data_IF_323682348505
#
_entry.id   IF_323682348505
#
_cell.length_a   1.000
_cell.length_b   1.000
_cell.length_c   1.000
_cell.angle_alpha   90.00
_cell.angle_beta   90.00
_cell.angle_gamma   90.00
#
_symmetry.space_group_name_H-M   'P 1'
#
loop_
_entity.id
_entity.type
_entity.pdbx_description
1 polymer ?
#
# COMPACT_ATOMS: atom_id res chain seq x y z
N UNK A 1 12.84 9.66 7.07
CA UNK A 1 13.88 8.88 8.15
C UNK A 1 15.02 8.36 6.45
N UNK A 2 16.47 9.15 7.35
CA UNK A 2 17.49 7.92 6.39
C UNK A 2 17.40 6.36 7.13
N UNK A 3 17.12 5.87 6.27
CA UNK A 3 17.77 4.38 6.68
C UNK A 3 19.21 4.19 6.01
N UNK A 4 19.94 2.85 7.27
CA UNK A 4 20.98 2.12 7.10
C UNK A 4 21.24 1.81 5.83
N UNK A 5 22.15 1.82 4.93
CA UNK A 5 22.33 0.64 3.43
C UNK A 5 21.96 -0.47 3.72
N UNK A 6 21.67 -1.16 4.98
CA UNK A 6 21.60 -2.60 5.49
C UNK A 6 20.42 -2.60 5.45
N UNK A 7 19.45 -1.49 6.12
CA UNK A 7 18.03 -1.51 6.33
C UNK A 7 17.52 -1.35 5.43
N UNK A 8 17.87 -0.50 4.09
CA UNK A 8 17.43 0.08 2.51
C UNK A 8 17.60 -1.28 2.08
N UNK A 9 18.93 -2.74 1.88
CA UNK A 9 18.92 -3.81 1.34
C UNK A 9 17.64 -4.78 2.00
N UNK A 10 17.52 -4.51 3.24
CA UNK A 10 15.94 -5.19 3.60
C UNK A 10 14.91 -4.76 3.34
N UNK A 11 14.78 -3.63 3.16
CA UNK A 11 13.30 -2.83 2.87
C UNK A 11 13.16 -3.76 1.29
N UNK A 12 14.08 -3.78 0.24
CA UNK A 12 14.17 -4.03 -1.17
C UNK A 12 13.70 -5.40 -1.19
N UNK A 13 14.39 -6.14 -0.23
CA UNK A 13 14.20 -7.89 -0.23
C UNK A 13 12.94 -7.42 0.20
N UNK A 14 12.20 -7.25 1.50
CA UNK A 14 10.46 -7.13 1.23
C UNK A 14 9.87 -7.04 0.28
N UNK A 15 10.26 -6.17 -0.36
CA UNK A 15 9.53 -5.27 -1.30
C UNK A 15 9.27 -6.56 -2.73
N UNK A 16 10.81 -7.15 -2.51
CA UNK A 16 10.81 -8.18 -3.74
C UNK A 16 9.78 -9.32 -3.46
N UNK A 17 9.77 -9.98 -1.87
CA UNK A 17 9.38 -11.03 -1.79
C UNK A 17 7.77 -10.87 -1.81
N UNK A 18 7.45 -9.74 -0.97
CA UNK A 18 5.87 -9.34 -1.69
C UNK A 18 5.27 -9.34 -2.97
N UNK A 19 6.07 -8.70 -3.94
CA UNK A 19 6.37 -8.50 -5.47
C UNK A 19 5.91 -10.23 -5.85
N UNK A 20 6.70 -11.25 -5.49
CA UNK A 20 6.52 -12.61 -5.93
C UNK A 20 4.94 -13.14 -5.03
N UNK A 21 4.57 -13.18 -4.21
CA UNK A 21 3.79 -13.57 -3.08
C UNK A 21 2.57 -13.10 -3.89
N UNK A 22 2.72 -11.62 -4.44
CA UNK A 22 1.26 -11.65 -5.58
C UNK A 22 1.13 -11.94 -6.51
N UNK A 23 2.29 -12.33 -7.16
CA UNK A 23 2.60 -13.12 -8.30
C UNK A 23 2.03 -14.50 -8.10
N UNK A 24 2.01 -14.89 -7.42
CA UNK A 24 1.84 -16.33 -7.32
C UNK A 24 0.34 -16.16 -6.51
N UNK A 25 -0.15 -15.00 -6.09
CA UNK A 25 -1.58 -15.02 -5.46
C UNK A 25 -2.66 -14.72 -7.16
N UNK A 26 -1.82 -13.73 -8.06
CA UNK A 26 -2.83 -13.53 -8.99
C UNK A 26 -2.80 -14.43 -10.12
N UNK A 27 -1.97 -15.28 -10.52
CA UNK A 27 -1.50 -16.66 -11.07
C UNK A 27 -2.66 -17.39 -10.96
N UNK A 28 -2.90 -17.14 -9.61
CA UNK A 28 -3.67 -18.49 -8.74
C UNK A 28 -5.10 -18.15 -8.73
N UNK A 29 -5.65 -17.23 -9.32
CA UNK A 29 -6.98 -16.63 -8.90
C UNK A 29 -8.08 -16.87 -10.56
N UNK A 30 -9.31 -17.66 -10.49
CA UNK A 30 -9.84 -17.40 -11.42
C UNK A 30 -10.03 -15.88 -11.86
N UNK A 31 -11.09 -15.84 -13.35
CA UNK A 31 -11.61 -14.69 -13.61
C UNK A 31 -13.02 -13.78 -12.55
N UNK A 32 -13.54 -14.91 -12.02
CA UNK A 32 -14.21 -14.10 -11.26
C UNK A 32 -13.71 -13.44 -9.46
N UNK A 33 -12.48 -14.19 -9.35
CA UNK A 33 -11.68 -13.59 -8.46
C UNK A 33 -10.80 -12.88 -9.12
N UNK A 34 -10.61 -12.36 -9.73
CA UNK A 34 -10.01 -11.38 -10.44
C UNK A 34 -10.92 -9.75 -10.59
N UNK A 35 -11.87 -10.50 -10.85
CA UNK A 35 -13.38 -9.17 -10.94
C UNK A 35 -13.43 -8.88 -9.64
N UNK A 36 -13.24 -9.25 -8.96
CA UNK A 36 -14.18 -9.48 -7.34
C UNK A 36 -13.03 -7.66 -7.03
N UNK A 37 -14.35 -6.83 -6.64
CA UNK A 37 -14.01 -5.56 -5.99
C UNK A 37 -12.98 -5.07 -5.22
N UNK A 38 -11.91 -4.93 -5.29
CA UNK A 38 -10.81 -4.41 -3.85
C UNK A 38 -11.28 -3.72 -3.54
N UNK A 39 -10.15 -3.38 -2.18
CA UNK A 39 -10.58 -2.26 -1.53
C UNK A 39 -9.94 -1.09 -2.21
N UNK A 40 -9.37 -0.50 -2.82
CA UNK A 40 -9.57 0.25 -4.03
C UNK A 40 -10.32 0.77 -4.54
N UNK A 41 -11.13 1.98 -4.12
CA UNK A 41 -12.27 1.91 -4.68
C UNK A 41 -12.20 1.99 -6.28
N UNK A 42 -13.26 2.14 -6.97
CA UNK A 42 -12.97 1.68 -8.80
C UNK A 42 -12.26 0.55 -9.40
N UNK A 43 -11.28 -0.32 -8.43
CA UNK A 43 -10.26 -1.29 -9.11
C UNK A 43 -11.03 -2.47 -8.70
N UNK A 44 -10.69 -3.63 -9.47
CA UNK A 44 -10.42 -5.05 -9.69
C UNK A 44 -9.43 -5.38 -8.65
N UNK A 45 -9.42 -6.92 -7.92
CA UNK A 45 -8.23 -7.23 -7.56
C UNK A 45 -7.02 -7.21 -8.96
N UNK A 46 -7.82 -7.96 -10.14
CA UNK A 46 -6.87 -7.43 -11.46
C UNK A 46 -6.17 -6.06 -11.65
N UNK A 47 -6.83 -5.08 -11.59
CA UNK A 47 -6.54 -3.86 -11.54
C UNK A 47 -5.67 -3.20 -10.72
N UNK A 48 -5.67 -3.49 -9.39
CA UNK A 48 -4.78 -3.79 -8.23
C UNK A 48 -3.45 -4.07 -8.81
N UNK A 49 -3.30 -5.05 -9.16
CA UNK A 49 -2.37 -5.99 -9.50
C UNK A 49 -1.42 -5.63 -10.29
N UNK A 50 -2.18 -4.95 -11.69
CA UNK A 50 -1.63 -4.24 -12.75
C UNK A 50 -0.81 -2.88 -12.24
N UNK A 51 -1.59 -2.16 -10.94
CA UNK A 51 -1.02 -0.83 -10.81
C UNK A 51 0.59 -1.48 -10.11
N UNK A 52 0.61 -2.78 -9.69
CA UNK A 52 2.06 -2.73 -8.77
C UNK A 52 3.09 -3.16 -9.90
N UNK A 53 2.56 -3.45 -11.00
CA UNK A 53 3.41 -3.56 -12.52
C UNK A 53 3.70 -1.97 -12.79
N UNK A 54 2.97 -1.13 -12.74
CA UNK A 54 2.91 0.41 -13.33
C UNK A 54 4.31 0.79 -12.05
N UNK A 55 4.20 0.38 -11.18
CA UNK A 55 5.12 0.64 -10.06
C UNK A 55 6.62 1.03 -10.65
N UNK A 56 7.18 -0.10 -11.41
CA UNK A 56 8.44 -0.69 -11.77
C UNK A 56 8.34 -0.24 -13.20
N UNK A 57 7.47 -0.40 -14.05
CA UNK A 57 7.44 -0.40 -15.28
C UNK A 57 7.41 1.66 -15.91
N UNK A 58 6.46 2.35 -15.13
CA UNK A 58 5.86 3.29 -15.43
C UNK A 58 6.78 4.45 -14.98
N UNK A 59 6.95 3.50 -13.57
CA UNK A 59 7.66 4.63 -12.37
C UNK A 59 7.27 5.71 -12.20
N UNK A 60 8.20 6.81 -11.08
CA UNK A 60 7.71 7.77 -10.86
C UNK A 60 7.41 8.94 -11.39
N UNK A 61 8.69 8.72 -12.39
CA UNK A 61 8.06 9.94 -13.78
C UNK A 61 7.06 9.92 -14.37
N UNK A 62 6.93 8.31 -15.21
CA UNK A 62 5.54 7.85 -15.48
C UNK A 62 4.33 8.10 -15.02
N UNK A 63 4.03 8.58 -13.59
CA UNK A 63 2.99 9.16 -12.95
C UNK A 63 2.62 10.43 -13.50
N UNK A 64 4.06 10.95 -12.86
CA UNK A 64 4.32 12.63 -12.93
C UNK A 64 3.35 13.04 -14.64
N UNK A 65 4.03 12.23 -15.26
CA UNK A 65 3.63 12.59 -16.57
C UNK A 65 2.24 12.35 -17.45
N UNK A 66 2.16 11.47 -16.68
CA UNK A 66 0.41 10.55 -16.28
C UNK A 66 -0.61 11.67 -15.77
N UNK A 67 0.05 11.81 -14.54
CA UNK A 67 -0.86 12.85 -14.02
C UNK A 67 -0.71 14.36 -14.79
N UNK A 68 0.31 14.84 -14.93
CA UNK A 68 0.03 16.17 -16.24
C UNK A 68 -0.97 16.08 -17.26
N UNK A 69 -0.53 14.84 -18.16
CA UNK A 69 -1.78 14.57 -19.19
C UNK A 69 -3.49 14.31 -18.45
N UNK A 70 -3.11 13.83 -17.69
CA UNK A 70 -4.98 13.78 -16.96
C UNK A 70 -5.59 14.64 -15.90
N UNK A 71 -4.65 15.66 -15.85
CA UNK A 71 -4.91 16.85 -14.96
C UNK A 71 -4.93 16.41 -13.60
N UNK A 72 -4.77 15.62 -13.22
CA UNK A 72 -4.66 14.74 -11.68
C UNK A 72 -3.57 13.62 -11.37
N UNK A 73 -3.05 14.22 -10.53
CA UNK A 73 -2.23 12.57 -9.90
C UNK A 73 -3.02 11.30 -10.27
N UNK A 74 -4.40 11.11 -9.16
CA UNK A 74 -4.92 9.84 -9.12
C UNK A 74 -5.67 9.31 -10.17
N UNK A 75 -5.90 10.38 -11.00
CA UNK A 75 -6.59 9.81 -12.56
C UNK A 75 -5.09 9.27 -13.22
N UNK A 76 -3.70 9.91 -13.27
CA UNK A 76 -2.98 9.55 -14.16
C UNK A 76 -2.67 8.16 -13.81
N UNK A 77 -2.66 7.79 -12.79
CA UNK A 77 -2.52 6.44 -11.60
C UNK A 77 -3.23 5.19 -12.17
N UNK A 78 -4.90 5.98 -12.11
CA UNK A 78 -5.98 4.98 -12.61
C UNK A 78 -5.86 4.98 -14.29
N UNK A 79 -5.46 5.49 -14.77
CA UNK A 79 -5.38 5.32 -16.53
C UNK A 79 -3.93 4.54 -16.55
N UNK A 80 -2.89 4.26 -15.96
CA UNK A 80 -1.93 3.59 -16.13
C UNK A 80 -2.11 2.00 -15.47
N UNK A 81 -2.96 2.27 -14.33
CA UNK A 81 -3.47 0.75 -13.99
C UNK A 81 -4.52 -0.03 -14.99
N UNK A 82 -5.54 0.72 -15.57
CA UNK A 82 -6.35 0.33 -16.33
C UNK A 82 -5.83 -0.27 -17.50
N UNK A 83 -4.65 0.58 -18.18
CA UNK A 83 -4.27 0.20 -19.44
C UNK A 83 -3.18 -1.09 -19.33
N UNK A 84 -2.56 -1.19 -18.15
CA UNK A 84 -1.66 -2.39 -17.94
C UNK A 84 -3.03 -3.62 -17.03
N UNK A 85 -3.64 -3.13 -16.67
CA UNK A 85 -5.18 -4.16 -16.63
C UNK A 85 -5.76 -5.12 -18.10
N UNK A 86 -4.78 -4.51 -19.29
CA UNK A 86 -5.64 -5.03 -20.70
C UNK A 86 -4.83 -6.40 -20.84
N UNK A 87 -3.79 -6.48 -19.64
CA UNK A 87 -2.94 -7.98 -20.29
C UNK A 87 -3.74 -8.93 -19.72
N UNK A 88 -3.24 -10.28 -19.75
CA UNK A 88 -4.11 -10.98 -19.05
C UNK A 88 -3.43 -11.38 -17.20
N UNK A 89 -3.93 -11.95 -16.99
CA UNK A 89 -3.23 -12.39 -15.26
C UNK A 89 -2.42 -12.84 -15.03
N UNK A 90 -1.87 -13.72 -16.30
CA UNK A 90 -0.48 -14.45 -16.36
C UNK A 90 0.70 -13.48 -16.43
N UNK A 91 0.28 -12.64 -17.89
CA UNK A 91 1.30 -11.61 -18.00
C UNK A 91 1.71 -10.69 -17.05
N UNK A 92 0.67 -10.55 -16.00
CA UNK A 92 0.66 -9.44 -15.00
C UNK A 92 1.55 -10.38 -14.20
N UNK A 93 0.94 -11.31 -13.35
CA UNK A 93 2.00 -12.66 -12.67
C UNK A 93 3.60 -12.45 -12.90
N UNK A 94 3.59 -12.69 -14.27
CA UNK A 94 5.07 -12.92 -14.74
C UNK A 94 5.83 -11.19 -14.89
N UNK A 95 5.16 -10.26 -14.97
CA UNK A 95 5.74 -8.85 -15.16
C UNK A 95 5.85 -8.33 -13.46
N UNK A 96 5.13 -8.94 -12.42
CA UNK A 96 5.58 -9.08 -10.76
C UNK A 96 6.59 -9.99 -10.40
N UNK A 97 6.83 -10.91 -11.24
CA UNK A 97 7.78 -11.78 -10.57
C UNK A 97 8.93 -11.49 -10.91
N UNK A 98 9.42 -10.95 -12.53
CA UNK A 98 10.62 -10.56 -13.51
C UNK A 98 10.90 -9.12 -12.67
N UNK A 99 10.45 -8.15 -12.56
CA UNK A 99 10.42 -7.28 -11.95
C UNK A 99 10.32 -6.74 -9.82
N UNK A 100 10.57 -8.06 -9.58
CA UNK A 100 10.74 -8.41 -8.22
C UNK A 100 11.95 -7.81 -7.64
N UNK A 101 12.68 -7.39 -8.16
CA UNK A 101 14.24 -7.17 -7.76
C UNK A 101 14.41 -5.75 -8.03
N UNK A 102 12.98 -4.94 -8.97
CA UNK A 102 13.11 -3.92 -9.07
C UNK A 102 13.43 -2.74 -7.95
N UNK A 103 14.69 -1.71 -7.44
CA UNK A 103 14.91 -1.23 -6.68
C UNK A 103 14.47 0.07 -6.75
N UNK A 104 12.90 -0.08 -6.28
CA UNK A 104 12.57 1.75 -6.28
C UNK A 104 12.20 2.50 -5.52
N UNK A 105 13.19 3.74 -5.78
CA UNK A 105 13.15 4.95 -4.71
C UNK A 105 12.69 5.89 -4.64
N UNK A 106 11.50 6.62 -4.97
CA UNK A 106 11.22 7.65 -5.24
C UNK A 106 11.87 9.19 -4.56
N UNK A 107 11.85 9.93 -5.59
CA UNK A 107 12.32 11.37 -5.10
C UNK A 107 11.42 11.65 -3.76
N UNK A 108 11.77 12.12 -2.35
CA UNK A 108 10.93 12.27 -1.13
C UNK A 108 10.76 10.87 -0.41
N UNK A 109 9.77 10.40 -1.06
CA UNK A 109 9.42 9.71 -0.54
C UNK A 109 9.79 8.12 -0.50
N UNK A 110 11.41 7.84 -0.62
CA UNK A 110 11.98 6.73 -0.53
C UNK A 110 11.75 5.39 -0.82
N UNK A 111 12.61 4.48 -0.20
CA UNK A 111 12.36 3.14 -1.16
C UNK A 111 11.53 2.42 0.60
N UNK A 112 10.75 3.10 1.38
CA UNK A 112 9.53 2.50 2.46
C UNK A 112 8.24 2.92 1.33
N UNK A 113 8.27 3.42 0.59
CA UNK A 113 7.09 3.77 -0.30
C UNK A 113 6.44 2.41 -0.64
N UNK A 114 8.05 1.74 -1.85
CA UNK A 114 7.53 0.48 -1.94
C UNK A 114 7.25 -0.51 -0.91
N UNK A 115 7.72 -0.62 0.20
CA UNK A 115 6.78 -1.37 0.92
C UNK A 115 5.50 -1.17 1.25
N UNK A 116 5.17 0.01 1.44
CA UNK A 116 4.30 0.65 1.54
C UNK A 116 2.91 0.01 0.82
N UNK A 117 3.42 0.26 -0.48
CA UNK A 117 2.43 0.24 -1.49
C UNK A 117 2.04 -1.14 -1.62
N UNK A 118 2.87 -2.60 -1.77
CA UNK A 118 2.99 -3.92 -1.73
C UNK A 118 2.19 -4.37 -0.34
N UNK A 119 2.82 -3.71 0.71
CA UNK A 119 1.70 -4.32 1.79
C UNK A 119 0.00 -3.73 1.95
N UNK A 120 -0.09 -2.32 1.71
CA UNK A 120 -1.77 -1.77 1.31
C UNK A 120 -2.04 -2.74 0.01
N UNK A 121 -1.84 -2.55 -0.92
CA UNK A 121 -2.23 -3.34 -2.09
C UNK A 121 -2.24 -4.57 -2.27
N UNK A 122 -1.52 -5.31 -1.51
CA UNK A 122 -1.39 -6.89 -1.02
C UNK A 122 -2.51 -7.04 -0.50
N UNK A 123 -3.35 -6.58 1.03
CA UNK A 123 -3.91 -6.24 1.39
C UNK A 123 -5.54 -5.99 0.60
N UNK A 124 -5.42 -4.68 0.04
CA UNK A 124 -6.63 -4.51 -1.13
C UNK A 124 -7.20 -6.11 -2.08
N UNK A 125 -6.22 -6.36 -2.38
CA UNK A 125 -6.70 -7.92 -2.67
C UNK A 125 -6.96 -8.91 -2.35
N UNK A 126 -6.41 -9.38 -1.27
CA UNK A 126 -6.94 -10.15 -0.21
C UNK A 126 -8.01 -10.34 0.38
N UNK A 127 -8.08 -9.21 1.20
CA UNK A 127 -9.00 -8.93 2.23
C UNK A 127 -10.85 -9.34 1.57
N UNK A 128 -10.92 -8.67 0.21
CA UNK A 128 -12.38 -8.83 0.06
C UNK A 128 -12.21 -10.24 -0.86
N UNK A 129 -11.28 -11.23 -1.22
CA UNK A 129 -11.45 -12.67 -1.12
C UNK A 129 -11.09 -13.47 0.00
N UNK A 130 -11.42 -13.03 1.57
CA UNK A 130 -11.22 -13.72 2.28
C UNK A 130 -9.79 -14.64 2.33
N UNK A 131 -8.88 -14.22 1.81
CA UNK A 131 -7.58 -15.02 1.90
C UNK A 131 -6.76 -14.51 3.03
N UNK A 132 -6.25 -15.25 4.16
CA UNK A 132 -5.92 -14.94 4.99
C UNK A 132 -4.48 -14.47 4.73
N UNK A 133 -3.97 -13.70 4.83
CA UNK A 133 -1.70 -12.80 4.79
C UNK A 133 -1.51 -12.66 6.38
N UNK A 134 -0.74 -13.10 7.36
CA UNK A 134 0.24 -12.88 8.31
C UNK A 134 1.17 -11.82 7.10
N UNK A 135 1.55 -10.13 8.04
CA UNK A 135 2.50 -10.05 7.31
C UNK A 135 3.31 -9.85 8.65
N UNK A 136 4.30 -9.77 8.42
CA UNK A 136 5.55 -9.51 9.44
C UNK A 136 5.50 -7.94 9.80
N UNK A 137 5.47 -7.98 10.92
CA UNK A 137 5.20 -7.32 11.95
C UNK A 137 5.97 -6.14 11.82
N UNK A 138 7.69 -6.04 11.96
CA UNK A 138 8.66 -5.70 11.64
C UNK A 138 8.83 -4.77 10.17
N UNK A 139 8.25 -5.09 9.28
CA UNK A 139 7.69 -4.68 7.84
C UNK A 139 6.71 -3.79 8.07
N UNK A 140 5.28 -4.01 8.54
CA UNK A 140 4.43 -3.13 9.19
C UNK A 140 4.68 -2.22 10.21
N UNK A 141 5.69 -2.19 11.16
CA UNK A 141 6.03 -1.37 11.66
C UNK A 141 7.28 -0.30 10.81
N UNK A 142 8.07 -0.45 9.99
CA UNK A 142 8.57 0.28 9.39
C UNK A 142 7.88 1.28 8.10
N UNK A 143 6.54 0.58 7.71
CA UNK A 143 5.24 1.16 7.50
C UNK A 143 5.23 2.36 7.80
N UNK A 144 4.36 2.01 8.90
CA UNK A 144 4.24 3.03 9.87
C UNK A 144 5.12 4.13 10.62
N UNK A 145 6.29 3.66 10.51
CA UNK A 145 7.29 4.58 10.78
C UNK A 145 7.29 5.71 9.43
N UNK A 146 7.21 5.20 8.05
CA UNK A 146 6.72 6.01 6.75
C UNK A 146 5.78 6.74 7.11
N UNK A 147 4.10 6.44 6.95
CA UNK A 147 3.20 6.83 7.08
C UNK A 147 2.86 8.08 8.33
N UNK A 148 4.07 7.88 9.09
CA UNK A 148 3.75 9.14 10.43
C UNK A 148 5.29 10.33 10.24
N UNK A 149 6.02 9.78 9.20
CA UNK A 149 6.76 10.85 8.74
C UNK A 149 6.62 11.93 8.17
N UNK A 150 6.91 13.12 7.76
CA UNK A 150 6.89 14.26 6.91
C UNK A 150 7.18 13.74 5.48
N UNK A 151 7.69 12.74 5.43
CA UNK A 151 7.74 12.13 3.66
C UNK A 151 6.75 11.66 3.00
N UNK A 152 5.94 11.29 3.61
CA UNK A 152 4.41 10.19 2.99
C UNK A 152 3.68 10.67 2.15
N UNK A 153 4.41 12.07 0.98
CA UNK A 153 3.31 12.47 0.56
C UNK A 153 2.84 11.73 -0.89
N UNK A 154 1.96 11.67 -1.02
CA UNK A 154 1.03 11.17 -2.24
C UNK A 154 0.05 9.51 -1.73
N UNK A 155 0.18 9.56 -0.61
CA UNK A 155 -0.68 8.32 0.27
C UNK A 155 -1.72 9.13 0.88
N UNK A 156 -1.71 10.15 1.62
CA UNK A 156 -2.43 10.68 2.13
C UNK A 156 -2.34 12.52 2.54
N UNK A 157 -3.49 13.10 2.86
CA UNK A 157 -3.43 14.18 3.50
C UNK A 157 -2.78 14.62 4.57
N UNK A 158 -1.27 15.45 4.75
CA UNK A 158 -0.53 15.39 5.65
C UNK A 158 -1.57 15.67 7.39
N UNK A 159 -2.72 16.27 7.25
CA UNK A 159 -3.21 16.78 7.95
C UNK A 159 -4.42 15.42 8.55
N UNK A 160 -3.89 14.19 8.16
CA UNK A 160 -5.02 12.90 8.70
C UNK A 160 -4.75 13.03 9.82
N UNK A 161 -3.16 12.50 10.35
CA UNK A 161 -2.89 11.68 11.42
C UNK A 161 -2.72 13.19 12.07
N UNK A 162 -2.77 14.45 12.42
CA UNK A 162 -2.85 15.51 13.71
C UNK A 162 -3.49 15.33 14.84
N UNK A 163 -2.87 15.23 15.65
CA UNK A 163 -3.49 15.19 16.90
C UNK A 163 -3.83 13.61 17.49
N UNK A 164 -3.42 12.76 16.66
CA UNK A 164 -3.54 10.69 16.87
C UNK A 164 -2.51 10.18 16.90
N UNK A 165 -2.27 9.32 18.09
CA UNK A 165 -0.86 8.71 18.71
C UNK A 165 -1.82 7.54 17.97
N UNK A 166 -0.30 6.59 17.07
CA UNK A 166 -1.45 5.14 16.57
C UNK A 166 -0.51 4.33 17.14
N UNK A 167 -0.93 3.42 18.22
CA UNK A 167 -0.12 2.58 19.08
C UNK A 167 -0.62 0.77 18.65
N UNK A 168 0.89 0.79 18.12
CA UNK A 168 0.65 -0.99 17.30
C UNK A 168 0.61 -2.21 18.73
N UNK A 169 -0.48 -3.08 18.64
CA UNK A 169 -0.32 -3.50 19.56
C UNK A 169 0.42 -5.20 19.34
N UNK A 170 0.55 -5.35 17.96
CA UNK A 170 1.64 -6.31 17.68
C UNK A 170 3.25 -6.47 18.22
N UNK A 171 4.01 -4.85 18.27
CA UNK A 171 5.18 -4.61 18.26
C UNK A 171 4.98 -3.78 20.00
N UNK A 172 4.17 -3.21 20.39
CA UNK A 172 4.07 -1.95 20.98
C UNK A 172 4.56 -1.17 20.84
N UNK A 173 5.07 -0.87 19.92
CA UNK A 173 5.54 0.51 19.03
C UNK A 173 4.19 1.36 18.98
N UNK A 174 4.42 3.28 19.50
CA UNK A 174 3.61 4.10 19.35
C UNK A 174 4.40 5.27 18.58
N UNK A 175 3.37 5.61 17.89
CA UNK A 175 3.74 6.59 16.86
C UNK A 175 3.00 8.09 16.83
N UNK A 176 3.32 9.21 16.72
CA UNK A 176 3.09 10.63 16.93
C UNK A 176 2.06 10.93 17.98
N UNK A 177 1.08 11.86 18.48
CA UNK A 177 0.78 12.48 19.64
C UNK A 177 -0.84 12.91 19.90
N UNK A 178 -1.42 12.69 21.07
CA UNK A 178 -2.48 12.83 21.20
C UNK A 178 -3.46 11.94 21.19
N UNK A 179 -4.55 11.71 20.86
CA UNK A 179 -5.61 11.07 21.54
C UNK A 179 -5.05 9.29 20.53
N UNK A 180 -5.11 8.45 21.13
CA UNK A 180 -5.03 7.33 21.13
C UNK A 180 -6.18 6.33 20.22
N UNK A 181 -5.13 5.53 19.15
CA UNK A 181 -6.13 4.67 18.54
C UNK A 181 -5.72 3.38 18.75
N UNK A 182 -5.63 2.21 18.85
CA UNK A 182 -4.90 1.11 19.24
C UNK A 182 -5.48 -0.12 18.56
N UNK A 183 -4.98 -1.20 18.36
CA UNK A 183 -4.94 -2.30 17.61
C UNK A 183 -4.04 -3.08 16.82
N UNK A 184 -4.23 -3.89 15.85
CA UNK A 184 -2.79 -5.00 15.10
C UNK A 184 -2.44 -3.38 14.28
N UNK A 185 -0.92 -4.03 14.10
CA UNK A 185 -0.35 -3.21 13.07
C UNK A 185 -0.56 -2.55 11.95
N UNK A 186 -1.41 -4.08 11.46
CA UNK A 186 -1.86 -4.00 9.66
C UNK A 186 -3.47 -3.19 9.81
N UNK A 187 -3.84 -3.61 10.95
CA UNK A 187 -5.50 -2.74 10.39
C UNK A 187 -5.30 -0.83 10.89
N UNK A 188 -4.00 -0.50 11.93
CA UNK A 188 -3.82 0.66 11.57
C UNK A 188 -2.97 1.08 10.19
N UNK A 189 -1.81 0.28 9.92
CA UNK A 189 -1.54 0.59 8.64
C UNK A 189 -2.78 0.92 7.48
N UNK A 190 -4.00 -0.05 7.77
CA UNK A 190 -5.17 0.21 6.44
C UNK A 190 -5.92 1.33 6.61
N UNK A 191 -6.09 1.54 8.08
CA UNK A 191 -7.06 2.56 8.35
C UNK A 191 -6.68 4.27 8.07
N UNK A 192 -4.68 3.80 8.32
CA UNK A 192 -4.32 5.00 7.67
C UNK A 192 -4.05 5.77 6.38
N UNK A 193 -4.28 4.43 5.60
CA UNK A 193 -4.38 4.67 3.98
C UNK A 193 -5.73 4.66 3.43
N UNK A 194 -6.65 4.98 4.32
CA UNK A 194 -8.30 5.37 4.23
C UNK A 194 -9.06 3.71 4.25
N UNK A 195 -8.44 2.57 4.11
CA UNK A 195 -9.33 1.49 4.11
C UNK A 195 -9.86 1.22 5.59
N UNK A 196 -11.44 1.68 5.52
CA UNK A 196 -12.21 1.69 6.36
C UNK A 196 -12.71 0.08 6.92
N UNK A 197 -12.63 -0.96 5.91
CA UNK A 197 -12.42 -2.34 6.63
C UNK A 197 -12.01 -2.66 8.14
N UNK A 198 -10.98 -1.98 8.19
CA UNK A 198 -10.14 -1.98 9.26
C UNK A 198 -10.40 -1.36 10.78
N UNK A 199 -11.77 -0.61 10.69
CA UNK A 199 -11.97 0.63 11.64
C UNK A 199 -12.46 -0.57 13.20
N UNK A 200 -13.02 -1.58 12.52
CA UNK A 200 -13.75 -2.59 13.66
C UNK A 200 -13.16 -3.16 14.22
N UNK A 201 -11.13 -3.38 14.13
CA UNK A 201 -10.32 -3.82 15.00
C UNK A 201 -9.56 -2.75 15.45
N UNK A 202 -9.94 -1.31 15.08
CA UNK A 202 -9.19 -0.36 15.97
C UNK A 202 -10.18 0.08 16.98
N UNK A 203 -9.84 0.72 18.15
CA UNK A 203 -10.19 1.41 19.38
C UNK A 203 -9.79 2.40 19.93
N UNK A 204 -9.96 3.38 20.84
CA UNK A 204 -9.79 4.23 21.49
C UNK A 204 -10.30 5.45 20.99
N UNK A 205 -9.68 7.22 21.81
CA UNK A 205 -10.56 8.31 21.46
C UNK A 205 -10.03 8.88 20.20
N UNK A 206 -8.81 8.53 19.52
CA UNK A 206 -8.43 8.49 17.84
C UNK A 206 -9.60 8.11 17.07
N UNK A 207 -10.21 6.86 17.00
CA UNK A 207 -10.84 6.49 16.53
C UNK A 207 -11.65 7.46 15.58
N UNK A 208 -12.59 7.91 16.48
CA UNK A 208 -14.08 8.84 16.08
C UNK A 208 -13.18 10.15 15.24
N UNK A 209 -12.06 10.61 15.29
CA UNK A 209 -11.09 11.84 14.77
C UNK A 209 -10.91 11.35 13.53
N UNK A 210 -9.99 10.23 13.47
CA UNK A 210 -9.48 9.29 11.72
C UNK A 210 -10.84 9.38 10.91
N UNK A 211 -11.78 8.61 11.38
CA UNK A 211 -13.40 8.29 10.63
C UNK A 211 -13.54 10.19 10.15
N UNK A 212 -13.35 10.97 10.60
CA UNK A 212 -14.02 12.25 10.40
C UNK A 212 -13.55 12.64 9.24
N UNK A 213 -11.94 12.12 9.34
CA UNK A 213 -11.18 12.91 8.21
C UNK A 213 -10.50 11.79 6.67
N UNK A 214 -11.68 10.67 7.01
CA UNK A 214 -11.77 9.60 5.82
C UNK A 214 -12.92 9.86 4.84
N UNK A 215 -13.96 10.54 5.51
CA UNK A 215 -14.79 10.95 4.74
C UNK A 215 -14.24 12.10 3.85
#
# INVERSE_FOLDING_TARGET
>A
MRLSRDERERVFAAVADERRSIATLVEGLDADQLATPSLCAGWDVKTVAAHLVSDFTDGFWGFLASGVRHGNIDRGIDALARRRAQASAVEIAESLRSGADYRLSPPITGPLSGLTDVLVHGADMRIPLGIPRQSDPQHVARVLDFLTSRTQFGFFPHRRLRGIALHDEDTGRTWGEGRVIAGPGVALMLAVCGRTVALDRLSGPGTPVLVSRLR
#
